data_IF_571416396412
#
_entry.id   IF_571416396412
#
_cell.length_a   1.000
_cell.length_b   1.000
_cell.length_c   1.000
_cell.angle_alpha   90.00
_cell.angle_beta   90.00
_cell.angle_gamma   90.00
#
_symmetry.space_group_name_H-M   'P 1'
#
loop_
_entity.id
_entity.type
_entity.pdbx_description
1 polymer ?
#
# COMPACT_ATOMS: atom_id res chain seq x y z
N UNK A 1 -42.37 1.29 -50.33
CA UNK A 1 -41.81 0.85 -48.70
C UNK A 1 -41.43 -0.69 -48.63
N UNK A 2 -39.63 -0.52 -48.52
CA UNK A 2 -39.25 -1.34 -48.47
C UNK A 2 -39.35 -2.36 -47.26
N UNK A 3 -39.32 -3.05 -46.78
CA UNK A 3 -39.60 -4.25 -45.67
C UNK A 3 -38.75 -4.45 -44.79
N UNK A 4 -38.55 -3.57 -43.58
CA UNK A 4 -37.35 -3.87 -42.77
C UNK A 4 -37.04 -4.91 -42.15
N UNK A 5 -36.11 -5.96 -42.92
CA UNK A 5 -36.07 -7.25 -42.60
C UNK A 5 -35.47 -7.13 -40.96
N UNK A 6 -36.38 -7.63 -39.79
CA UNK A 6 -36.08 -8.56 -38.63
C UNK A 6 -34.99 -9.33 -38.84
N UNK A 7 -33.91 -8.98 -38.47
CA UNK A 7 -32.36 -9.70 -38.39
C UNK A 7 -33.03 -10.44 -36.67
N UNK A 8 -33.46 -11.52 -36.28
CA UNK A 8 -34.20 -12.56 -35.44
C UNK A 8 -32.56 -13.55 -35.86
N UNK A 9 -31.71 -12.81 -34.65
CA UNK A 9 -30.39 -14.50 -34.68
C UNK A 9 -30.99 -15.69 -34.48
N UNK A 10 -30.66 -16.66 -35.35
CA UNK A 10 -30.81 -17.78 -35.23
C UNK A 10 -30.40 -18.83 -33.77
N UNK A 11 -31.16 -19.71 -33.61
CA UNK A 11 -30.73 -20.52 -32.66
C UNK A 11 -29.24 -20.84 -32.27
N UNK A 12 -28.27 -21.51 -33.21
CA UNK A 12 -27.24 -21.26 -33.86
C UNK A 12 -26.11 -19.84 -33.08
N UNK A 13 -27.02 -18.62 -33.71
CA UNK A 13 -25.91 -17.74 -33.52
C UNK A 13 -26.09 -17.20 -31.96
N UNK A 14 -27.54 -17.74 -31.38
CA UNK A 14 -27.80 -17.31 -29.83
C UNK A 14 -26.77 -18.35 -28.89
N UNK A 15 -26.50 -19.39 -29.23
CA UNK A 15 -25.20 -20.89 -28.89
C UNK A 15 -23.95 -19.96 -28.99
N UNK A 16 -23.41 -20.14 -30.42
CA UNK A 16 -22.31 -18.73 -30.45
C UNK A 16 -22.11 -17.82 -29.30
N UNK A 17 -23.21 -17.03 -29.38
CA UNK A 17 -22.98 -15.64 -28.20
C UNK A 17 -22.92 -16.20 -26.82
N UNK A 18 -23.49 -17.27 -26.47
CA UNK A 18 -23.48 -17.49 -25.49
C UNK A 18 -22.08 -18.17 -24.76
N UNK A 19 -22.01 -19.05 -25.49
CA UNK A 19 -20.32 -19.42 -25.66
C UNK A 19 -19.13 -18.57 -25.27
N UNK A 20 -19.45 -17.85 -26.40
CA UNK A 20 -18.26 -16.23 -26.11
C UNK A 20 -18.20 -15.81 -24.69
N UNK A 21 -19.57 -15.56 -24.22
CA UNK A 21 -19.46 -14.86 -23.12
C UNK A 21 -19.11 -15.52 -21.95
N UNK A 22 -19.51 -17.03 -21.85
CA UNK A 22 -18.92 -18.25 -20.89
C UNK A 22 -17.34 -18.09 -20.94
N UNK A 23 -16.95 -18.06 -22.21
CA UNK A 23 -15.33 -17.81 -22.21
C UNK A 23 -14.87 -16.62 -21.69
N UNK A 24 -15.49 -15.39 -22.08
CA UNK A 24 -15.14 -14.06 -21.46
C UNK A 24 -15.42 -14.40 -19.89
N UNK A 25 -16.10 -14.79 -19.52
CA UNK A 25 -16.57 -14.32 -18.11
C UNK A 25 -15.37 -15.26 -17.26
N UNK A 26 -14.62 -16.33 -17.30
CA UNK A 26 -13.58 -16.90 -16.38
C UNK A 26 -12.15 -16.22 -16.48
N UNK A 27 -12.00 -15.08 -17.76
CA UNK A 27 -10.13 -14.12 -17.75
C UNK A 27 -10.91 -13.20 -16.47
N UNK A 28 -12.22 -12.37 -17.25
CA UNK A 28 -12.69 -11.31 -16.84
C UNK A 28 -13.13 -11.45 -15.09
N UNK A 29 -13.48 -12.91 -15.09
CA UNK A 29 -13.82 -13.22 -12.65
C UNK A 29 -11.62 -12.79 -12.59
N UNK A 30 -11.18 -13.67 -12.99
CA UNK A 30 -9.96 -13.49 -12.07
C UNK A 30 -9.27 -12.14 -12.22
N UNK A 31 -8.96 -11.38 -13.40
CA UNK A 31 -8.63 -10.09 -13.71
C UNK A 31 -9.68 -9.13 -12.42
N UNK A 32 -10.81 -9.40 -12.37
CA UNK A 32 -11.56 -8.60 -10.95
C UNK A 32 -11.17 -9.10 -9.67
N UNK A 33 -11.15 -9.98 -9.27
CA UNK A 33 -10.78 -10.68 -8.31
C UNK A 33 -9.23 -9.78 -8.20
N UNK A 34 -8.20 -10.39 -8.79
CA UNK A 34 -6.99 -9.50 -9.00
C UNK A 34 -6.88 -8.02 -8.56
N UNK A 35 -8.05 -7.42 -9.33
CA UNK A 35 -7.91 -5.85 -8.96
C UNK A 35 -8.63 -5.72 -7.44
N UNK A 36 -9.60 -6.85 -7.05
CA UNK A 36 -9.85 -6.33 -5.82
C UNK A 36 -9.56 -6.72 -4.77
N UNK A 37 -8.26 -7.51 -4.59
CA UNK A 37 -7.29 -7.60 -3.93
C UNK A 37 -6.60 -6.82 -3.71
N UNK A 38 -5.32 -6.10 -4.94
CA UNK A 38 -5.24 -5.18 -5.08
C UNK A 38 -5.51 -4.15 -4.05
N UNK A 39 -6.45 -3.91 -4.11
CA UNK A 39 -6.96 -2.28 -4.37
C UNK A 39 -7.51 -2.12 -2.54
N UNK A 40 -7.98 -3.81 -2.08
CA UNK A 40 -7.97 -4.06 -0.24
C UNK A 40 -7.15 -3.94 -0.07
N UNK A 41 -6.27 -4.28 -0.44
CA UNK A 41 -4.65 -4.08 0.50
C UNK A 41 -4.01 -2.65 0.68
N UNK A 42 -4.18 -2.02 -0.68
CA UNK A 42 -3.80 -0.18 -0.90
C UNK A 42 -4.59 0.16 -0.06
N UNK A 43 -5.94 0.06 -0.02
CA UNK A 43 -6.95 0.43 1.09
C UNK A 43 -6.36 0.53 2.72
N UNK A 44 -6.34 -0.99 2.74
CA UNK A 44 -5.64 -1.42 4.56
C UNK A 44 -4.31 -0.67 4.58
N UNK A 45 -3.26 -0.19 3.97
CA UNK A 45 -2.39 0.42 4.05
C UNK A 45 -2.19 1.75 3.81
N UNK A 46 -3.12 2.55 3.31
CA UNK A 46 -3.21 4.00 2.88
C UNK A 46 -3.84 4.37 4.16
N UNK A 47 -2.81 4.40 5.48
CA UNK A 47 -3.37 5.57 6.49
C UNK A 47 -3.07 7.05 6.44
N UNK A 48 -4.52 7.33 6.95
CA UNK A 48 -4.61 8.55 7.17
C UNK A 48 -4.62 9.09 8.40
N UNK A 49 -3.83 10.28 8.69
CA UNK A 49 -3.61 10.81 10.28
C UNK A 49 -2.50 12.08 9.69
N UNK A 50 -2.60 13.07 11.18
CA UNK A 50 -1.88 13.91 11.07
C UNK A 50 -0.25 13.80 10.93
N UNK A 51 0.66 14.48 10.32
CA UNK A 51 2.22 14.41 9.93
C UNK A 51 2.73 14.18 11.29
N UNK A 52 3.87 12.99 11.12
CA UNK A 52 4.60 13.11 12.27
C UNK A 52 5.34 14.20 12.49
N UNK A 53 5.83 14.47 13.54
CA UNK A 53 6.40 15.82 13.90
C UNK A 53 8.12 15.20 13.33
N UNK A 54 8.67 16.25 12.59
CA UNK A 54 10.21 16.18 11.84
C UNK A 54 11.13 16.53 13.35
N UNK A 55 12.18 16.17 13.61
CA UNK A 55 13.06 16.78 14.52
C UNK A 55 14.94 16.43 13.99
N UNK A 56 15.47 17.81 14.60
CA UNK A 56 16.89 16.60 13.85
C UNK A 56 17.67 15.95 14.57
N UNK A 57 18.70 15.26 13.99
CA UNK A 57 18.97 14.25 14.79
C UNK A 57 19.57 14.76 16.23
N UNK A 58 19.35 13.86 17.35
CA UNK A 58 19.81 13.86 18.93
C UNK A 58 20.43 12.79 19.02
N UNK A 59 21.41 12.99 19.94
CA UNK A 59 21.93 11.51 20.80
C UNK A 59 21.08 11.18 21.85
N UNK A 60 20.25 11.76 22.72
CA UNK A 60 18.99 11.22 22.90
C UNK A 60 18.33 10.72 22.91
N UNK A 61 17.34 11.02 21.26
CA UNK A 61 16.74 10.31 20.09
C UNK A 61 16.14 8.98 20.64
N UNK A 62 16.93 7.96 20.70
CA UNK A 62 16.71 6.92 20.95
C UNK A 62 17.63 5.92 22.12
N UNK A 63 17.72 7.47 23.01
CA UNK A 63 18.23 6.93 24.29
C UNK A 63 19.87 6.13 24.37
N UNK A 64 19.76 5.33 25.76
CA UNK A 64 21.34 4.68 25.98
C UNK A 64 21.60 3.66 25.02
N UNK A 65 20.93 2.84 25.00
CA UNK A 65 20.36 1.09 24.41
C UNK A 65 21.11 1.32 22.64
N UNK A 66 20.85 2.87 21.93
CA UNK A 66 20.67 2.93 20.58
C UNK A 66 19.54 2.55 20.02
N UNK A 67 18.89 2.55 18.76
CA UNK A 67 17.84 2.11 17.73
C UNK A 67 18.25 1.01 17.62
N UNK A 68 16.68 0.43 17.77
CA UNK A 68 16.63 -1.24 17.13
C UNK A 68 16.61 -0.71 15.11
N UNK A 69 17.40 -1.52 14.62
CA UNK A 69 17.46 -1.06 12.81
C UNK A 69 16.95 -2.37 12.17
N UNK A 70 16.90 -1.98 11.08
CA UNK A 70 16.08 -3.28 10.38
C UNK A 70 16.58 -2.58 8.84
N UNK A 71 16.08 -3.24 7.57
CA UNK A 71 16.04 -2.72 5.95
C UNK A 71 14.92 -3.15 5.51
N UNK A 72 14.13 -2.43 4.49
CA UNK A 72 13.06 -2.76 3.64
C UNK A 72 12.74 -1.83 2.87
N UNK A 73 12.36 -2.31 1.73
CA UNK A 73 11.96 -1.53 0.56
C UNK A 73 13.22 -0.31 0.25
N UNK A 74 14.42 -0.34 -0.02
CA UNK A 74 15.65 0.06 0.12
C UNK A 74 15.73 0.89 1.33
N UNK A 75 15.69 1.31 1.41
CA UNK A 75 15.46 2.39 3.17
C UNK A 75 16.11 1.25 4.28
N UNK A 76 16.94 2.14 5.42
CA UNK A 76 17.11 1.19 6.51
C UNK A 76 15.94 2.59 7.61
N UNK A 77 15.42 1.64 8.80
CA UNK A 77 14.76 1.95 9.20
C UNK A 77 15.40 2.08 10.99
N UNK A 78 15.39 2.77 11.39
CA UNK A 78 15.69 3.27 13.00
C UNK A 78 14.62 2.90 14.26
N UNK A 79 14.16 2.61 15.13
CA UNK A 79 13.25 2.63 15.92
C UNK A 79 13.60 2.53 17.29
N UNK A 80 12.90 3.19 17.97
CA UNK A 80 13.64 3.32 19.75
C UNK A 80 12.73 1.95 20.45
N UNK A 81 11.32 1.82 20.49
CA UNK A 81 10.55 0.97 20.70
C UNK A 81 9.51 0.64 19.95
N UNK A 82 8.53 -0.24 20.15
CA UNK A 82 7.44 -1.04 19.79
C UNK A 82 7.70 -2.16 19.09
N UNK A 83 6.81 -2.59 17.89
CA UNK A 83 6.90 -3.59 16.75
C UNK A 83 6.85 -3.05 15.37
N UNK A 84 6.96 -3.67 14.32
CA UNK A 84 7.04 -3.34 13.20
C UNK A 84 6.26 -4.22 12.24
N UNK A 85 5.03 -3.86 11.60
CA UNK A 85 4.85 -4.74 10.18
C UNK A 85 4.85 -4.11 9.03
N UNK A 86 5.77 -4.58 7.90
CA UNK A 86 5.66 -3.49 6.63
C UNK A 86 4.73 -4.46 5.66
N UNK A 87 4.32 -3.80 4.59
CA UNK A 87 4.14 -4.17 3.14
C UNK A 87 4.84 -3.36 2.01
N UNK A 88 4.24 -4.06 0.96
CA UNK A 88 4.38 -3.29 -0.38
C UNK A 88 3.25 -3.48 -1.59
N UNK A 89 2.68 -2.56 -0.59
CA UNK A 89 1.16 -2.34 -1.59
C UNK A 89 1.36 -2.19 -3.47
N UNK A 90 0.98 -2.62 -4.07
CA UNK A 90 0.78 -1.85 -5.54
C UNK A 90 -0.26 -0.64 -5.50
N UNK A 91 0.23 0.64 -5.96
CA UNK A 91 -0.39 1.46 -6.70
C UNK A 91 -1.08 0.98 -7.99
N UNK A 92 -2.17 1.79 -8.54
CA UNK A 92 -2.89 1.13 -10.03
C UNK A 92 -4.47 1.17 -9.85
N UNK A 93 -4.77 0.26 -10.75
CA UNK A 93 -6.15 -0.43 -11.04
C UNK A 93 -6.17 -1.40 -11.58
N UNK A 94 -6.97 -2.01 -12.70
CA UNK A 94 -7.24 -2.90 -13.52
C UNK A 94 -5.50 -2.89 -14.53
N UNK A 95 -4.50 -2.32 -14.59
CA UNK A 95 -3.21 -2.25 -14.91
C UNK A 95 -2.55 -2.10 -13.47
N UNK A 96 -1.66 -2.67 -13.71
CA UNK A 96 -0.70 -2.87 -12.02
C UNK A 96 0.14 -1.57 -12.18
N UNK A 97 0.35 -0.44 -11.18
CA UNK A 97 1.25 0.26 -11.04
C UNK A 97 2.59 0.71 -10.52
N UNK A 98 3.09 1.53 -9.83
CA UNK A 98 4.22 1.58 -9.11
C UNK A 98 3.86 0.90 -7.55
N UNK A 99 4.94 0.39 -7.39
CA UNK A 99 4.73 -0.47 -6.09
C UNK A 99 5.33 0.50 -4.95
N UNK A 100 4.71 0.92 -3.61
CA UNK A 100 5.21 1.52 -2.41
C UNK A 100 5.58 1.02 -1.63
N UNK A 101 6.64 1.03 -0.50
CA UNK A 101 6.94 0.40 0.27
C UNK A 101 5.81 1.14 2.21
N UNK A 102 5.73 0.40 3.05
CA UNK A 102 4.87 0.73 4.05
C UNK A 102 5.64 0.11 5.11
N UNK A 103 5.52 0.71 6.19
CA UNK A 103 5.42 -0.01 7.42
C UNK A 103 4.90 0.86 8.73
N UNK A 104 4.27 -0.10 9.30
CA UNK A 104 3.20 0.08 10.39
C UNK A 104 4.15 0.01 11.78
N UNK A 105 4.10 0.97 12.78
CA UNK A 105 4.72 1.03 14.24
C UNK A 105 3.32 0.88 15.31
N UNK A 106 3.85 -0.09 16.34
CA UNK A 106 2.42 0.16 17.00
C UNK A 106 2.77 1.20 18.31
N UNK A 107 4.14 1.63 18.47
CA UNK A 107 4.80 2.46 19.00
C UNK A 107 6.38 3.08 19.03
N UNK A 108 6.63 3.34 18.00
CA UNK A 108 8.06 3.32 18.02
C UNK A 108 9.08 4.69 18.51
N UNK A 109 8.15 5.64 19.92
CA UNK A 109 8.28 7.04 20.20
C UNK A 109 9.14 7.85 19.07
N UNK A 110 10.24 7.15 18.64
CA UNK A 110 11.29 7.91 17.98
C UNK A 110 11.65 6.89 16.71
N UNK A 111 11.63 7.44 15.55
CA UNK A 111 12.02 6.63 13.90
C UNK A 111 13.38 7.46 13.29
N UNK A 112 14.02 7.13 12.51
CA UNK A 112 15.06 7.64 11.25
C UNK A 112 14.81 6.40 10.57
N UNK A 113 14.55 7.63 9.30
CA UNK A 113 14.74 6.59 7.90
C UNK A 113 15.67 7.28 7.26
N UNK A 114 16.44 6.43 6.69
CA UNK A 114 17.44 6.18 6.00
C UNK A 114 17.22 5.66 4.77
N UNK A 115 17.07 6.83 3.56
CA UNK A 115 16.68 6.39 1.90
C UNK A 115 17.88 7.10 1.49
N UNK A 116 18.14 6.55 -0.38
CA UNK A 116 19.26 7.18 -1.04
C UNK A 116 19.35 9.02 -1.15
N UNK A 117 18.05 9.46 -0.71
CA UNK A 117 18.25 10.67 -0.82
C UNK A 117 18.08 11.46 0.65
N UNK A 118 18.37 10.57 1.15
CA UNK A 118 18.98 11.30 3.05
C UNK A 118 18.06 10.41 4.07
N UNK A 119 18.20 11.28 5.13
CA UNK A 119 17.64 10.32 6.52
C UNK A 119 17.05 11.33 7.36
N UNK A 120 15.45 11.46 7.30
CA UNK A 120 14.82 11.80 8.01
C UNK A 120 14.54 11.44 9.48
N UNK A 121 14.49 12.17 10.67
CA UNK A 121 13.61 11.48 11.76
C UNK A 121 12.34 12.19 12.29
N UNK A 122 11.82 11.20 12.74
CA UNK A 122 10.40 11.42 12.82
C UNK A 122 10.13 10.94 14.43
N UNK A 123 9.48 11.98 15.22
CA UNK A 123 9.24 11.85 16.99
C UNK A 123 7.72 11.94 16.80
N UNK A 124 6.89 10.59 16.81
CA UNK A 124 5.00 10.26 16.63
C UNK A 124 4.68 10.65 18.07
N UNK A 125 5.54 10.33 19.04
CA UNK A 125 5.62 10.21 20.12
C UNK A 125 5.85 8.92 20.96
N UNK A 126 5.88 9.07 22.08
CA UNK A 126 5.43 7.83 22.79
C UNK A 126 4.14 6.79 22.59
N UNK A 127 4.01 5.50 22.88
CA UNK A 127 3.03 4.78 22.48
C UNK A 127 2.16 5.26 21.53
N UNK A 128 2.27 6.05 20.86
CA UNK A 128 1.46 6.31 19.26
C UNK A 128 2.15 5.57 18.46
N UNK A 129 1.20 5.10 17.62
CA UNK A 129 1.31 4.19 16.15
C UNK A 129 1.71 5.46 15.31
N UNK A 130 2.48 4.84 14.75
CA UNK A 130 2.70 5.56 13.14
C UNK A 130 3.03 4.53 12.16
N UNK A 131 2.53 5.48 10.95
CA UNK A 131 3.19 4.80 9.60
C UNK A 131 4.02 5.44 8.61
N UNK A 132 4.89 4.85 8.52
CA UNK A 132 5.65 5.14 7.42
C UNK A 132 5.50 4.93 6.01
N UNK A 133 5.34 5.46 5.00
CA UNK A 133 5.36 5.51 3.23
C UNK A 133 6.62 5.47 3.16
N UNK A 134 7.46 5.20 1.92
CA UNK A 134 8.39 5.41 1.12
C UNK A 134 7.39 5.88 -0.44
N UNK A 135 7.97 6.44 -0.75
CA UNK A 135 7.20 6.65 -1.96
C UNK A 135 8.45 7.29 -3.36
N UNK A 136 8.65 6.82 -4.20
CA UNK A 136 9.66 7.77 -5.13
C UNK A 136 11.00 7.41 -4.48
N UNK A 137 11.07 7.42 -3.30
CA UNK A 137 12.56 7.56 -2.53
C UNK A 137 12.43 8.61 -1.57
N UNK A 138 11.28 8.84 -1.12
CA UNK A 138 11.10 10.15 -0.16
C UNK A 138 10.07 9.27 0.87
N UNK A 139 10.48 9.44 2.02
CA UNK A 139 10.20 8.77 3.17
C UNK A 139 9.02 9.87 3.95
N UNK A 140 8.33 9.20 4.14
CA UNK A 140 6.50 10.30 4.99
C UNK A 140 6.06 9.46 5.95
N UNK A 141 5.37 10.51 7.15
CA UNK A 141 5.43 9.82 8.25
C UNK A 141 3.95 10.56 8.68
N UNK A 142 2.74 9.50 8.97
CA UNK A 142 1.74 10.02 9.48
C UNK A 142 1.54 9.38 10.77
N UNK A 143 0.82 10.02 11.45
CA UNK A 143 0.76 9.54 13.03
C UNK A 143 -0.84 8.72 13.02
N UNK A 144 -0.62 7.40 13.50
CA UNK A 144 -1.74 6.28 13.04
C UNK A 144 -1.54 5.00 12.40
N UNK A 145 -2.44 3.99 12.43
CA UNK A 145 -2.16 2.73 12.23
C UNK A 145 -2.93 2.03 12.54
N UNK A 146 -2.99 0.33 12.07
CA UNK A 146 -4.02 -0.28 12.79
C UNK A 146 -3.71 -1.28 13.45
N UNK A 147 -2.28 -1.45 13.61
CA UNK A 147 -1.12 -2.21 13.84
C UNK A 147 -1.23 -2.00 15.48
N UNK A 148 -0.80 -2.89 16.01
CA UNK A 148 -1.28 -3.34 17.77
C UNK A 148 0.31 -3.96 18.31
N UNK A 149 0.83 -5.18 17.64
CA UNK A 149 1.34 -6.15 18.25
C UNK A 149 3.00 -6.24 18.22
#
# INVERSE_FOLDING_TARGET
>A
MTPARSLRPGPQALGAVAFLVFVAAAPAWVIHQAWALRHAERAAWTIAGPDCPTVSPAAELFGPKGPRTFSYGGAQFSRRFGHVSCAAPQDGGLIPGEIFHVCQFNGPAALAVATPQGVTYFKPGVGRPATVTIRSGKASCVVGGWFRT
#
